data_IF_639941370931
#
_entry.id   IF_639941370931
#
_cell.length_a   1.000
_cell.length_b   1.000
_cell.length_c   1.000
_cell.angle_alpha   90.00
_cell.angle_beta   90.00
_cell.angle_gamma   90.00
#
_symmetry.space_group_name_H-M   'P 1'
#
loop_
_entity.id
_entity.type
_entity.pdbx_description
1 polymer ?
#
# COMPACT_ATOMS: atom_id res chain seq x y z
N UNK A 1 19.93 28.15 -28.35
CA UNK A 1 19.69 27.02 -27.06
C UNK A 1 18.79 26.61 -27.23
N UNK A 2 17.92 25.77 -28.19
CA UNK A 2 16.94 24.98 -28.19
C UNK A 2 17.61 23.55 -27.53
N UNK A 3 17.01 23.12 -26.24
CA UNK A 3 16.78 22.49 -25.35
C UNK A 3 16.11 21.32 -25.93
N UNK A 4 16.76 19.91 -26.11
CA UNK A 4 16.21 18.21 -27.03
C UNK A 4 15.39 17.90 -26.53
N UNK A 5 14.39 17.91 -27.94
CA UNK A 5 13.15 17.32 -27.16
C UNK A 5 13.11 15.95 -27.43
N UNK A 6 14.50 15.27 -27.27
CA UNK A 6 14.99 13.78 -27.63
C UNK A 6 14.20 13.22 -25.50
N UNK A 7 14.63 14.44 -25.25
CA UNK A 7 14.81 13.94 -23.64
C UNK A 7 13.41 13.50 -23.44
N UNK A 8 12.52 13.95 -23.28
CA UNK A 8 11.13 13.91 -23.31
C UNK A 8 10.89 12.47 -23.38
N UNK A 9 11.56 11.20 -24.30
CA UNK A 9 11.15 9.93 -24.48
C UNK A 9 12.06 9.03 -24.03
N UNK A 10 12.72 9.50 -22.92
CA UNK A 10 13.55 8.42 -22.44
C UNK A 10 12.78 7.86 -21.21
N UNK A 11 12.63 6.69 -21.07
CA UNK A 11 11.57 6.11 -19.79
C UNK A 11 11.81 6.11 -18.63
N UNK A 12 13.38 7.26 -18.28
CA UNK A 12 14.36 7.29 -16.99
C UNK A 12 13.70 8.93 -17.04
N UNK A 13 13.72 10.12 -17.83
CA UNK A 13 13.51 11.47 -17.81
C UNK A 13 12.27 11.56 -16.83
N UNK A 14 11.12 10.57 -16.92
CA UNK A 14 9.80 10.94 -16.14
C UNK A 14 10.21 10.12 -14.76
N UNK A 15 11.28 9.93 -14.05
CA UNK A 15 11.32 9.31 -13.01
C UNK A 15 11.55 10.45 -11.65
N UNK A 16 10.98 10.21 -10.72
CA UNK A 16 10.94 11.07 -9.47
C UNK A 16 12.28 11.05 -9.28
N UNK A 17 12.46 12.22 -8.65
CA UNK A 17 14.03 12.42 -8.18
C UNK A 17 14.51 11.13 -6.86
N UNK A 18 15.71 10.53 -7.25
CA UNK A 18 16.12 9.62 -5.72
C UNK A 18 15.44 9.73 -4.11
N UNK A 19 15.11 11.31 -4.20
CA UNK A 19 15.10 11.88 -2.83
C UNK A 19 13.36 11.15 -2.58
N UNK A 20 12.67 11.71 -3.81
CA UNK A 20 11.10 11.18 -3.66
C UNK A 20 10.69 10.18 -3.70
N UNK A 21 11.73 9.32 -4.58
CA UNK A 21 11.44 7.84 -4.90
C UNK A 21 12.13 6.99 -3.23
N UNK A 22 12.86 7.73 -2.61
CA UNK A 22 13.45 7.24 -1.35
C UNK A 22 12.22 7.26 -0.06
N UNK A 23 11.96 8.60 -0.48
CA UNK A 23 10.53 9.17 0.63
C UNK A 23 8.88 8.17 0.43
N UNK A 24 8.98 8.39 -1.28
CA UNK A 24 7.84 6.93 -1.43
C UNK A 24 7.78 5.54 -0.37
N UNK A 25 9.39 4.94 -0.66
CA UNK A 25 9.60 3.82 -0.30
C UNK A 25 9.28 3.52 1.28
N UNK A 26 9.51 4.63 2.14
CA UNK A 26 9.61 5.07 3.66
C UNK A 26 8.07 4.85 4.24
N UNK A 27 7.21 5.69 3.05
CA UNK A 27 6.03 6.01 3.35
C UNK A 27 5.18 4.06 2.75
N UNK A 28 5.58 3.95 2.04
CA UNK A 28 4.75 2.45 2.01
C UNK A 28 5.50 1.44 2.58
N UNK A 29 6.62 1.28 3.11
CA UNK A 29 7.30 0.45 4.13
C UNK A 29 5.92 0.44 5.78
N UNK A 30 6.08 2.20 6.02
CA UNK A 30 5.04 2.36 6.99
C UNK A 30 3.49 2.07 6.93
N UNK A 31 3.04 1.94 5.84
CA UNK A 31 1.80 1.54 5.14
C UNK A 31 1.52 0.25 5.41
N UNK A 32 2.09 -0.36 4.80
CA UNK A 32 2.65 -1.92 5.08
C UNK A 32 3.04 -2.70 6.32
N UNK A 33 3.06 -1.85 7.30
CA UNK A 33 3.56 -2.32 8.63
C UNK A 33 4.96 -3.31 8.33
N UNK A 34 5.94 -3.08 7.64
CA UNK A 34 7.21 -3.82 7.24
C UNK A 34 7.73 -3.79 8.56
N UNK A 35 7.44 -2.90 9.42
CA UNK A 35 8.81 -3.43 10.56
C UNK A 35 7.83 -4.25 11.48
N UNK A 36 6.91 -4.12 11.45
CA UNK A 36 6.42 -5.41 12.33
C UNK A 36 5.92 -6.44 11.39
N UNK A 37 6.05 -6.70 10.48
CA UNK A 37 6.35 -8.01 9.35
C UNK A 37 7.02 -8.68 9.64
N UNK A 38 8.36 -7.39 9.61
CA UNK A 38 10.31 -8.01 10.48
C UNK A 38 10.06 -8.66 11.26
N UNK A 39 9.56 -8.11 12.49
CA UNK A 39 9.22 -8.61 14.12
C UNK A 39 8.84 -10.23 13.39
N UNK A 40 7.56 -10.62 12.93
CA UNK A 40 7.50 -11.70 12.77
C UNK A 40 8.28 -12.97 11.64
N UNK A 41 8.90 -12.65 11.34
CA UNK A 41 9.82 -13.60 10.24
C UNK A 41 10.68 -14.48 11.05
N UNK A 42 11.02 -14.32 12.41
CA UNK A 42 11.07 -15.11 13.34
C UNK A 42 10.15 -16.52 14.02
N UNK A 43 9.08 -15.52 13.67
CA UNK A 43 7.45 -16.33 14.74
C UNK A 43 7.32 -17.61 13.89
N UNK A 44 7.31 -18.78 14.45
CA UNK A 44 6.20 -19.53 13.88
C UNK A 44 4.89 -19.56 12.82
N UNK A 45 4.96 -19.74 12.30
CA UNK A 45 4.12 -19.31 11.15
C UNK A 45 2.13 -19.95 12.33
N UNK A 46 1.29 -18.98 12.20
CA UNK A 46 -0.06 -18.95 13.08
C UNK A 46 -0.35 -20.50 12.16
N UNK A 47 -0.60 -21.50 13.96
CA UNK A 47 -1.12 -23.03 13.32
C UNK A 47 -2.07 -22.78 12.69
N UNK A 48 -2.21 -24.14 11.39
CA UNK A 48 -3.68 -24.65 11.06
C UNK A 48 -4.54 -24.88 12.22
N UNK A 49 -4.65 -25.04 13.19
CA UNK A 49 -5.18 -25.51 14.32
C UNK A 49 -6.01 -25.06 14.99
N UNK A 50 -7.73 -25.41 14.56
CA UNK A 50 -8.74 -25.07 15.41
C UNK A 50 -8.65 -23.83 16.55
N UNK A 51 -8.13 -24.07 17.68
CA UNK A 51 -7.65 -23.91 18.52
C UNK A 51 -6.53 -22.74 18.75
N UNK A 52 -5.97 -22.92 17.84
CA UNK A 52 -4.83 -21.87 17.32
C UNK A 52 -5.86 -20.21 16.84
N UNK A 53 -6.92 -20.26 16.17
CA UNK A 53 -7.89 -19.23 15.18
C UNK A 53 -9.15 -20.04 15.80
N UNK A 54 -10.18 -19.38 16.58
CA UNK A 54 -11.43 -19.85 16.57
C UNK A 54 -12.28 -19.30 14.92
N UNK A 55 -11.97 -20.19 13.97
CA UNK A 55 -12.61 -19.77 12.83
C UNK A 55 -13.84 -19.14 12.47
N UNK A 56 -15.17 -19.80 13.56
CA UNK A 56 -16.21 -19.42 13.82
C UNK A 56 -16.32 -17.77 14.17
N UNK A 57 -15.51 -16.94 14.12
CA UNK A 57 -15.31 -15.85 14.22
C UNK A 57 -16.35 -14.93 13.50
N UNK A 58 -17.51 -14.09 13.68
CA UNK A 58 -18.14 -13.34 12.53
C UNK A 58 -17.36 -12.37 11.96
N UNK A 59 -17.62 -12.73 10.50
CA UNK A 59 -16.94 -11.69 9.65
C UNK A 59 -16.89 -10.13 10.30
N UNK A 60 -15.73 -9.33 10.62
CA UNK A 60 -15.46 -8.02 10.60
C UNK A 60 -17.08 -7.21 10.33
N UNK A 61 -17.73 -6.05 10.09
CA UNK A 61 -18.48 -5.60 9.53
C UNK A 61 -17.61 -4.24 9.11
N UNK A 62 -17.89 -4.49 7.76
CA UNK A 62 -17.00 -3.21 7.15
C UNK A 62 -17.86 -1.62 6.77
N UNK A 63 -18.08 -1.12 7.49
CA UNK A 63 -18.71 0.23 7.26
C UNK A 63 -18.16 1.23 6.22
N UNK A 64 -18.65 1.56 5.54
CA UNK A 64 -18.14 3.04 4.62
C UNK A 64 -18.70 4.20 5.10
N UNK A 65 -17.11 4.74 5.73
CA UNK A 65 -17.20 5.79 6.02
C UNK A 65 -17.50 7.10 5.29
N UNK A 66 -17.40 8.24 5.96
CA UNK A 66 -17.53 9.42 4.86
C UNK A 66 -16.26 9.48 4.41
N UNK A 67 -15.32 9.30 4.87
CA UNK A 67 -14.07 9.50 4.46
C UNK A 67 -13.63 8.43 3.15
N UNK A 68 -13.85 7.24 3.18
CA UNK A 68 -14.20 6.33 1.88
C UNK A 68 -14.65 6.42 0.81
N UNK A 69 -15.96 7.25 1.40
CA UNK A 69 -16.88 7.57 -0.14
C UNK A 69 -15.93 8.89 -0.29
N UNK A 70 -15.47 9.95 0.13
CA UNK A 70 -14.66 11.32 -0.31
C UNK A 70 -13.63 10.31 -1.66
N UNK A 71 -13.01 9.40 -0.80
CA UNK A 71 -11.97 8.48 -1.76
C UNK A 71 -12.42 7.97 -2.65
N UNK A 72 -13.22 7.65 -2.60
CA UNK A 72 -13.87 6.70 -3.40
C UNK A 72 -13.87 7.39 -5.31
N UNK A 73 -15.21 8.49 -4.46
CA UNK A 73 -15.37 9.59 -5.49
C UNK A 73 -14.20 10.35 -6.04
N UNK A 74 -13.14 10.35 -5.64
CA UNK A 74 -12.03 11.20 -5.64
C UNK A 74 -10.90 9.75 -7.00
N UNK A 75 -11.22 9.07 -7.03
CA UNK A 75 -10.60 7.81 -7.44
C UNK A 75 -11.50 7.22 -8.82
N UNK A 76 -13.00 7.66 -8.61
CA UNK A 76 -13.70 6.95 -9.38
C UNK A 76 -13.92 5.40 -9.58
N UNK A 77 -13.92 5.00 -7.79
CA UNK A 77 -14.68 3.72 -8.00
C UNK A 77 -15.56 4.20 -7.38
N UNK A 78 -16.73 2.90 -7.67
CA UNK A 78 -18.04 3.05 -7.30
C UNK A 78 -17.94 1.95 -5.97
N UNK A 79 -18.26 2.39 -4.55
CA UNK A 79 -18.00 1.53 -3.33
C UNK A 79 -19.75 1.38 -3.42
N UNK A 80 -20.05 -0.09 -4.20
CA UNK A 80 -21.32 -0.54 -3.57
C UNK A 80 -21.71 -1.76 -2.70
#
# INVERSE_FOLDING_TARGET
MTADARTDRLAHADLASPVDMRRDCVEVGRNLGLADALDRVGTPAPGLTYDRYPTDLPKREIAISEAAQRLANALHLHLD
#
